data_IF_721424230896
#
_entry.id   IF_721424230896
#
_cell.length_a   1.000
_cell.length_b   1.000
_cell.length_c   1.000
_cell.angle_alpha   90.00
_cell.angle_beta   90.00
_cell.angle_gamma   90.00
#
_symmetry.space_group_name_H-M   'P 1'
#
loop_
_entity.id
_entity.type
_entity.pdbx_description
1 polymer ?
#
# COMPACT_ATOMS: atom_id res chain seq x y z
N UNK A 1 -2.08 5.57 -11.95
CA UNK A 1 -1.83 6.45 -10.55
C UNK A 1 -1.43 7.84 -10.80
N UNK A 2 -1.72 9.09 -10.21
CA UNK A 2 -1.45 9.91 -10.23
C UNK A 2 -0.43 10.65 -9.29
N UNK A 3 -0.27 9.47 -7.84
CA UNK A 3 0.37 9.56 -7.14
C UNK A 3 1.69 9.41 -7.03
N UNK A 4 3.01 9.65 -7.02
CA UNK A 4 4.03 9.60 -7.29
C UNK A 4 4.49 8.25 -5.94
N UNK A 5 4.97 6.78 -6.11
CA UNK A 5 5.26 5.62 -5.52
C UNK A 5 6.66 5.84 -4.97
N UNK A 6 7.07 6.21 -3.72
CA UNK A 6 8.38 5.94 -2.92
C UNK A 6 8.80 4.46 -3.05
N UNK A 7 9.59 4.11 -2.76
CA UNK A 7 10.37 2.97 -2.42
C UNK A 7 9.47 1.79 -1.86
N UNK A 8 9.28 0.78 -1.96
CA UNK A 8 8.32 -0.12 -0.75
C UNK A 8 9.16 -1.01 0.12
N UNK A 9 10.09 -0.74 0.03
CA UNK A 9 11.60 -1.66 0.79
C UNK A 9 11.18 -1.69 2.45
N UNK A 10 10.24 -0.30 2.55
CA UNK A 10 9.72 -0.94 4.31
C UNK A 10 8.69 -1.49 4.63
N UNK A 11 7.85 -1.72 3.52
CA UNK A 11 6.83 -2.34 3.65
C UNK A 11 7.40 -3.97 3.00
N UNK A 12 8.13 -4.28 2.15
CA UNK A 12 8.44 -5.59 1.35
C UNK A 12 9.32 -6.52 2.98
N UNK A 13 10.43 -5.28 3.64
CA UNK A 13 10.46 -5.85 4.78
C UNK A 13 10.25 -6.21 5.95
N UNK A 14 8.99 -5.80 6.39
CA UNK A 14 7.95 -6.09 7.07
C UNK A 14 6.64 -6.92 6.73
N UNK A 15 6.98 -6.86 5.44
CA UNK A 15 5.60 -7.91 4.80
C UNK A 15 5.54 -9.12 3.90
N UNK A 16 7.36 -9.25 3.49
CA UNK A 16 8.00 -10.10 2.56
C UNK A 16 7.50 -11.16 3.09
N UNK A 17 7.11 -12.51 2.09
CA UNK A 17 6.54 -14.09 2.31
C UNK A 17 5.88 -14.04 3.20
N UNK A 18 5.53 -15.54 4.20
CA UNK A 18 5.01 -15.91 5.03
C UNK A 18 5.13 -14.21 6.34
N UNK A 19 3.68 -13.27 6.59
CA UNK A 19 3.71 -12.48 7.45
C UNK A 19 4.20 -12.88 9.29
N UNK A 20 5.27 -12.99 9.55
CA UNK A 20 4.89 -13.12 10.80
C UNK A 20 4.68 -12.23 12.16
N UNK A 21 4.50 -11.14 11.83
CA UNK A 21 4.27 -9.80 12.62
C UNK A 21 2.72 -8.86 11.96
N UNK A 22 1.54 -9.25 11.83
CA UNK A 22 0.78 -8.40 10.92
C UNK A 22 1.21 -7.39 11.66
N UNK A 23 0.75 -7.25 12.55
CA UNK A 23 0.65 -5.90 13.44
C UNK A 23 1.89 -4.58 12.83
N UNK A 24 3.00 -5.26 12.77
CA UNK A 24 4.08 -4.39 11.92
C UNK A 24 3.56 -4.39 10.93
N UNK A 25 3.41 -5.14 9.40
CA UNK A 25 3.57 -4.98 8.60
C UNK A 25 2.34 -4.18 8.23
N UNK A 26 1.06 -4.22 8.70
CA UNK A 26 -0.30 -3.33 8.78
C UNK A 26 0.40 -1.97 9.37
N UNK A 27 1.15 -1.84 9.96
CA UNK A 27 1.42 -0.65 10.41
C UNK A 27 2.30 0.36 9.22
N UNK A 28 3.22 -0.23 9.25
CA UNK A 28 4.07 -0.10 7.98
C UNK A 28 3.01 0.35 6.73
N UNK A 29 2.76 -0.58 6.30
CA UNK A 29 1.41 -0.16 5.38
C UNK A 29 0.41 0.93 5.16
N UNK A 30 -0.33 1.23 6.21
CA UNK A 30 -0.64 2.25 6.93
C UNK A 30 -0.14 3.58 6.63
N UNK A 31 1.34 3.58 7.08
CA UNK A 31 2.31 5.01 7.09
C UNK A 31 2.20 4.90 5.76
N UNK A 32 3.04 3.87 4.60
CA UNK A 32 3.58 3.84 3.14
C UNK A 32 1.97 5.16 2.95
N UNK A 33 0.51 4.26 3.06
CA UNK A 33 -0.10 4.92 1.76
C UNK A 33 -0.65 6.36 2.72
N UNK A 34 -0.61 6.48 4.14
CA UNK A 34 -1.08 7.84 4.73
C UNK A 34 -0.14 9.15 4.23
N UNK A 35 1.73 8.73 3.68
CA UNK A 35 2.26 9.53 2.79
C UNK A 35 1.98 9.85 1.63
N UNK A 36 1.17 8.67 0.78
CA UNK A 36 0.27 9.05 -0.44
C UNK A 36 -0.59 9.70 -0.75
N UNK A 37 -1.79 9.65 0.19
CA UNK A 37 -2.77 9.98 0.44
C UNK A 37 -2.44 11.49 0.50
N UNK A 38 -1.77 12.51 1.56
CA UNK A 38 -1.26 13.16 1.41
C UNK A 38 -0.52 14.43 0.16
N UNK A 39 -0.28 13.80 -0.70
CA UNK A 39 0.12 14.25 -2.35
C UNK A 39 -0.51 15.14 -2.80
N UNK A 40 -1.82 15.12 -2.94
CA UNK A 40 -3.00 15.20 -3.59
C UNK A 40 -4.46 14.96 -3.59
N UNK A 41 -5.20 15.28 -3.70
CA UNK A 41 -7.25 14.52 -3.46
C UNK A 41 -6.91 13.82 -5.28
N UNK A 42 -7.05 12.68 -5.45
CA UNK A 42 -7.62 11.63 -5.79
C UNK A 42 -9.30 11.02 -6.28
N UNK A 43 -9.30 10.41 -7.39
CA UNK A 43 -11.00 9.92 -7.48
C UNK A 43 -10.47 8.52 -7.25
N UNK A 44 -11.98 8.14 -7.42
CA UNK A 44 -11.47 6.74 -6.84
C UNK A 44 -11.25 5.65 -7.77
N UNK A 45 -11.27 5.98 -9.04
CA UNK A 45 -11.15 5.77 -10.20
C UNK A 45 -9.10 5.72 -10.34
N UNK A 46 -8.80 6.75 -9.87
CA UNK A 46 -7.29 7.17 -9.89
C UNK A 46 -7.20 6.05 -8.16
N UNK A 47 -7.88 6.11 -7.55
CA UNK A 47 -7.49 5.79 -6.26
C UNK A 47 -6.90 3.97 -6.42
N UNK A 48 -8.04 3.55 -7.35
CA UNK A 48 -8.01 1.86 -7.87
C UNK A 48 -6.73 2.13 -8.84
N UNK A 49 -6.07 2.62 -9.56
CA UNK A 49 -4.88 2.65 -10.20
C UNK A 49 -3.87 2.61 -9.84
N UNK A 50 -3.82 3.54 -8.32
CA UNK A 50 -2.47 4.07 -7.58
C UNK A 50 -2.61 2.01 -6.78
N UNK A 51 -3.87 1.61 -6.21
CA UNK A 51 -3.52 0.11 -5.64
C UNK A 51 -2.98 -0.57 -6.25
N UNK A 52 -3.24 -0.95 -7.56
CA UNK A 52 -3.32 -1.74 -8.51
C UNK A 52 -1.71 -1.69 -8.77
N UNK A 53 -1.07 -0.39 -9.10
CA UNK A 53 0.43 -0.09 -9.42
C UNK A 53 1.46 -0.25 -7.77
N UNK A 54 0.64 0.15 -6.62
CA UNK A 54 1.73 -0.47 -5.30
C UNK A 54 1.51 -2.06 -5.59
N UNK A 55 0.00 -2.89 -6.00
CA UNK A 55 0.26 -3.89 -5.32
C UNK A 55 1.37 -4.86 -6.47
N UNK A 56 1.90 -4.21 -8.07
CA UNK A 56 2.90 -4.87 -8.67
C UNK A 56 4.09 -4.09 -8.08
N UNK A 57 4.26 -3.08 -7.35
CA UNK A 57 5.78 -3.03 -6.86
C UNK A 57 5.70 -4.07 -5.85
N UNK A 58 4.89 -4.42 -5.17
CA UNK A 58 4.94 -5.26 -3.52
C UNK A 58 5.13 -6.29 -4.27
N UNK A 59 4.25 -7.28 -5.21
CA UNK A 59 4.61 -8.12 -5.85
C UNK A 59 6.02 -8.39 -6.16
N UNK A 60 6.83 -7.46 -6.88
CA UNK A 60 8.05 -7.02 -7.47
C UNK A 60 9.06 -7.03 -6.44
N UNK A 61 8.55 -6.73 -4.86
CA UNK A 61 9.58 -7.12 -4.11
C UNK A 61 9.23 -7.96 -2.36
N UNK A 62 8.84 -9.26 -3.44
CA UNK A 62 8.33 -10.22 -2.86
C UNK A 62 7.41 -10.31 -1.67
N UNK A 63 6.88 -9.67 -1.32
CA UNK A 63 5.52 -9.85 -1.22
C UNK A 63 4.60 -10.28 -1.36
N UNK A 64 4.00 -11.28 -0.87
CA UNK A 64 3.12 -12.63 -1.97
C UNK A 64 2.23 -12.57 -1.38
N UNK A 65 1.56 -12.58 0.30
CA UNK A 65 0.49 -12.32 0.68
C UNK A 65 -0.31 -10.77 0.29
N UNK A 66 -1.70 -11.17 -0.15
CA UNK A 66 -2.60 -10.19 -0.15
C UNK A 66 -2.38 -8.99 1.18
N UNK A 67 -2.05 -8.47 1.50
CA UNK A 67 -1.56 -7.36 2.48
C UNK A 67 -2.41 -6.28 2.23
N UNK A 68 -3.43 -5.99 1.45
CA UNK A 68 -4.43 -5.07 1.18
C UNK A 68 -5.86 -5.37 2.03
N UNK A 69 -6.30 -6.87 2.27
CA UNK A 69 -7.08 -7.80 2.69
C UNK A 69 -6.80 -8.17 4.41
N UNK A 70 -5.59 -8.47 4.22
CA UNK A 70 -5.14 -8.68 5.86
C UNK A 70 -5.05 -7.15 6.75
N UNK A 71 -4.74 -5.81 6.12
CA UNK A 71 -4.55 -4.77 7.19
C UNK A 71 -5.95 -4.25 6.81
N UNK A 72 -7.03 -4.38 5.92
CA UNK A 72 -8.28 -3.94 5.62
C UNK A 72 -7.90 -2.89 4.91
N UNK A 73 -7.29 -2.40 4.10
CA UNK A 73 -6.54 -1.37 3.29
C UNK A 73 -8.33 -1.46 2.33
N UNK A 74 -8.46 -0.40 1.64
CA UNK A 74 -9.45 0.18 1.45
C UNK A 74 -9.22 1.21 0.01
N UNK A 75 -10.09 1.58 -1.32
CA UNK A 75 -9.32 2.05 -1.89
C UNK A 75 -9.90 3.82 -1.03
N UNK A 76 -10.60 3.87 -0.10
CA UNK A 76 -10.62 5.42 0.40
C UNK A 76 -9.46 5.27 1.36
N UNK A 77 -8.90 4.45 1.75
CA UNK A 77 -7.35 4.84 2.53
C UNK A 77 -6.32 5.58 1.54
N UNK A 78 -6.83 5.82 -0.22
CA UNK A 78 -5.60 6.13 -0.77
C UNK A 78 -5.50 7.81 -0.82
N UNK A 79 -6.90 8.49 -0.73
CA UNK A 79 -7.60 9.91 -0.35
C UNK A 79 -7.93 10.26 0.55
N UNK A 80 -7.85 11.51 0.56
CA UNK A 80 -8.16 12.24 2.53
C UNK A 80 -9.82 12.64 2.38
N UNK A 81 -10.72 11.57 0.85
CA UNK A 81 -12.35 12.42 0.63
C UNK A 81 -13.29 11.45 1.63
#
# INVERSE_FOLDING_TARGET
CPLVLPTTRNVSRDCRGTVRNQTACCKTLANYISHLQKQSFITNLQAFNCAALLGMQLQKANVTNNIYDLCHITLKDFSLQ
#
